data_IF_166571440913
#
_entry.id   IF_166571440913
#
_cell.length_a   1.000
_cell.length_b   1.000
_cell.length_c   1.000
_cell.angle_alpha   90.00
_cell.angle_beta   90.00
_cell.angle_gamma   90.00
#
_symmetry.space_group_name_H-M   'P 1'
#
loop_
_entity.id
_entity.type
_entity.pdbx_description
1 polymer ?
#
# COMPACT_ATOMS: atom_id res chain seq x y z
N UNK A 1 25.30 -11.08 62.82
CA UNK A 1 25.51 -10.38 60.96
C UNK A 1 24.80 -11.54 59.96
N UNK A 2 23.67 -12.51 60.65
CA UNK A 2 23.67 -13.46 59.82
C UNK A 2 21.93 -13.26 59.42
N UNK A 3 21.55 -12.41 60.67
CA UNK A 3 20.12 -11.72 60.45
C UNK A 3 19.47 -10.79 59.31
N UNK A 4 20.74 -9.58 59.13
CA UNK A 4 20.58 -8.66 58.08
C UNK A 4 20.39 -9.63 56.43
N UNK A 5 20.85 -10.76 56.06
CA UNK A 5 20.90 -11.36 54.64
C UNK A 5 20.28 -12.00 54.92
N UNK A 6 18.77 -12.33 55.50
CA UNK A 6 17.60 -12.90 55.32
C UNK A 6 16.86 -11.74 54.70
N UNK A 7 16.75 -10.92 55.06
CA UNK A 7 15.84 -9.86 54.90
C UNK A 7 16.14 -9.08 53.16
N UNK A 8 17.42 -9.33 52.88
CA UNK A 8 17.85 -8.16 51.75
C UNK A 8 17.35 -9.56 50.26
N UNK A 9 17.26 -11.11 50.77
CA UNK A 9 16.83 -12.14 49.88
C UNK A 9 15.33 -12.43 49.48
N UNK A 10 14.46 -11.75 50.86
CA UNK A 10 12.82 -11.88 50.43
C UNK A 10 12.43 -10.31 49.69
N UNK A 11 13.31 -9.32 49.97
CA UNK A 11 13.21 -8.17 49.62
C UNK A 11 13.60 -8.41 47.72
N UNK A 12 14.30 -9.02 47.51
CA UNK A 12 14.82 -8.88 45.79
C UNK A 12 13.63 -9.92 45.15
N UNK A 13 13.04 -11.08 46.15
CA UNK A 13 12.18 -11.94 45.61
C UNK A 13 10.79 -11.40 45.43
N UNK A 14 10.69 -10.37 45.67
CA UNK A 14 9.15 -9.57 45.67
C UNK A 14 9.14 -8.28 44.32
N UNK A 15 10.51 -8.23 43.64
CA UNK A 15 10.53 -7.34 42.66
C UNK A 15 10.74 -8.46 41.72
N UNK A 16 10.38 -9.77 41.67
CA UNK A 16 9.64 -10.34 40.15
C UNK A 16 8.66 -9.70 39.50
N UNK A 17 9.09 -9.03 38.73
CA UNK A 17 8.60 -7.95 37.80
C UNK A 17 7.42 -9.06 36.45
N UNK A 18 6.26 -9.61 37.54
CA UNK A 18 5.24 -9.41 36.36
C UNK A 18 5.15 -8.67 35.31
N UNK A 19 6.27 -8.73 34.06
CA UNK A 19 6.00 -8.83 32.84
C UNK A 19 4.57 -9.46 32.13
N UNK A 20 3.20 -8.81 32.98
CA UNK A 20 2.68 -9.19 31.98
C UNK A 20 3.03 -9.17 30.52
N UNK A 21 3.22 -10.76 30.28
CA UNK A 21 3.12 -10.85 28.80
C UNK A 21 2.54 -9.70 28.46
N UNK A 22 2.79 -8.65 27.28
CA UNK A 22 2.22 -7.78 26.32
C UNK A 22 1.98 -8.71 25.29
N UNK A 23 0.61 -9.19 25.20
CA UNK A 23 -0.32 -9.21 24.14
C UNK A 23 1.04 -8.69 22.99
N UNK A 24 1.97 -9.55 22.48
CA UNK A 24 2.53 -8.87 20.68
C UNK A 24 1.42 -9.34 20.32
N UNK A 25 1.12 -7.79 20.29
CA UNK A 25 -0.28 -7.98 19.23
C UNK A 25 0.82 -7.32 18.25
N UNK A 26 1.17 -8.46 17.42
CA UNK A 26 1.17 -8.55 15.82
C UNK A 26 0.90 -7.02 15.38
N UNK A 27 1.44 -6.07 14.52
CA UNK A 27 0.95 -5.07 13.94
C UNK A 27 -0.08 -5.40 13.30
N UNK A 28 -1.41 -5.66 13.56
CA UNK A 28 -2.35 -5.71 12.71
C UNK A 28 -2.56 -4.87 11.27
N UNK A 29 -2.38 -4.72 10.68
CA UNK A 29 -2.09 -4.27 9.12
C UNK A 29 -3.35 -3.85 9.34
N UNK A 30 -4.01 -3.09 9.23
CA UNK A 30 -5.22 -3.04 9.16
C UNK A 30 -5.42 -2.79 7.36
N UNK A 31 -6.39 -3.23 6.82
CA UNK A 31 -6.82 -3.27 5.18
C UNK A 31 -7.19 -1.85 5.19
N UNK A 32 -6.62 -0.81 4.36
CA UNK A 32 -6.97 0.43 4.37
C UNK A 32 -8.17 0.20 3.64
N UNK A 33 -8.70 1.49 3.76
CA UNK A 33 -10.63 1.45 3.76
C UNK A 33 -10.03 2.39 2.12
N UNK A 34 -10.93 2.40 1.20
CA UNK A 34 -10.67 3.39 0.12
C UNK A 34 -12.57 3.84 0.40
N UNK A 35 -12.51 5.34 -0.51
CA UNK A 35 -13.81 5.64 -0.65
C UNK A 35 -14.10 5.84 -2.15
N UNK A 36 -12.81 5.74 -2.94
CA UNK A 36 -13.47 6.08 -4.60
C UNK A 36 -11.85 6.15 -5.12
N UNK A 37 -11.72 6.18 -5.85
CA UNK A 37 -10.38 6.56 -7.16
C UNK A 37 -10.42 7.44 -7.70
N UNK A 38 -9.47 8.10 -8.57
CA UNK A 38 -9.03 9.34 -9.78
C UNK A 38 -9.26 8.13 -11.16
N UNK A 39 -10.44 8.44 -11.94
CA UNK A 39 -9.57 8.12 -13.41
C UNK A 39 -9.17 8.48 -14.02
N UNK A 40 -8.04 8.25 -14.78
CA UNK A 40 -6.57 8.47 -15.44
C UNK A 40 -6.72 7.44 -16.77
N UNK A 41 -6.45 8.54 -18.20
CA UNK A 41 -6.69 7.50 -18.86
C UNK A 41 -4.84 6.96 -19.07
N UNK A 42 -4.48 6.35 -20.02
CA UNK A 42 -2.65 6.04 -20.22
C UNK A 42 -2.33 7.10 -20.15
N UNK A 43 -2.02 7.98 -20.46
CA UNK A 43 -1.39 9.40 -20.71
C UNK A 43 -1.11 10.12 -19.04
N UNK A 44 -2.47 9.59 -17.71
CA UNK A 44 -1.96 9.72 -16.86
C UNK A 44 -3.22 11.20 -16.89
N UNK A 45 -4.07 11.65 -17.74
CA UNK A 45 -4.85 12.82 -17.56
C UNK A 45 -6.50 12.41 -16.68
N UNK A 46 -6.63 13.20 -15.90
CA UNK A 46 -7.55 13.26 -15.22
C UNK A 46 -8.65 13.21 -15.90
N UNK A 47 -9.64 12.43 -15.68
CA UNK A 47 -10.41 12.05 -16.79
C UNK A 47 -12.70 12.55 -15.17
N UNK A 48 -12.21 11.99 -13.88
CA UNK A 48 -13.65 12.26 -13.21
C UNK A 48 -13.37 11.25 -12.03
N UNK A 49 -13.70 11.93 -10.70
CA UNK A 49 -13.66 11.11 -9.89
C UNK A 49 -14.75 9.97 -9.58
N UNK A 50 -14.19 8.74 -9.45
CA UNK A 50 -15.49 7.52 -9.22
C UNK A 50 -15.86 7.60 -7.47
N UNK A 51 -16.70 7.97 -7.00
CA UNK A 51 -17.03 8.07 -5.58
C UNK A 51 -16.70 9.31 -5.41
N UNK A 52 -15.74 8.95 -3.50
CA UNK A 52 -15.19 9.91 -3.17
C UNK A 52 -13.92 9.98 -3.18
N UNK A 53 -12.40 9.60 -3.56
CA UNK A 53 -11.31 9.44 -3.29
C UNK A 53 -10.26 9.97 -2.06
N UNK A 54 -10.21 9.31 -0.86
CA UNK A 54 -9.53 9.53 -0.05
C UNK A 54 -8.35 9.48 -0.33
N UNK A 55 -7.68 10.34 -1.45
CA UNK A 55 -6.25 10.38 -1.27
C UNK A 55 -5.77 11.24 -1.13
N UNK A 56 -4.25 11.78 -1.18
CA UNK A 56 -2.85 12.53 -1.27
C UNK A 56 -2.60 12.01 -2.17
N UNK A 57 -2.42 12.84 -3.11
CA UNK A 57 -1.10 12.54 -4.11
C UNK A 57 -0.17 13.67 -4.57
N UNK A 58 -0.46 14.65 -3.38
CA UNK A 58 1.02 16.09 -3.12
C UNK A 58 1.03 16.03 -1.94
N UNK A 59 1.98 16.48 -1.63
CA UNK A 59 2.55 17.42 -0.07
C UNK A 59 1.28 18.39 0.14
N UNK A 60 1.09 19.38 -0.43
CA UNK A 60 0.82 20.81 -0.23
C UNK A 60 -0.86 20.59 -0.45
N UNK A 61 -1.22 19.70 -2.00
CA UNK A 61 -2.39 19.93 -2.16
C UNK A 61 -3.05 18.55 -3.32
N UNK A 62 -3.62 17.79 -3.80
CA UNK A 62 -4.10 16.64 -5.03
C UNK A 62 -3.50 17.59 -6.00
N UNK A 63 -3.04 18.63 -6.21
CA UNK A 63 -2.68 19.40 -7.93
C UNK A 63 -1.30 18.80 -8.07
N UNK A 64 -0.59 18.73 -9.28
CA UNK A 64 0.72 18.67 -9.76
C UNK A 64 1.59 19.91 -9.81
N UNK A 65 0.55 21.15 -10.22
CA UNK A 65 1.49 22.36 -10.39
C UNK A 65 2.25 22.85 -9.04
N UNK A 66 1.03 22.82 -7.42
CA UNK A 66 1.23 23.56 -7.27
C UNK A 66 1.50 22.72 -5.97
N UNK A 67 2.22 21.65 -6.03
CA UNK A 67 2.90 20.39 -5.27
C UNK A 67 4.42 19.82 -5.61
N UNK A 68 5.20 20.06 -4.53
CA UNK A 68 6.96 20.10 -4.48
C UNK A 68 6.82 18.01 -4.97
N UNK A 69 6.00 17.52 -4.36
CA UNK A 69 6.13 16.43 -4.41
C UNK A 69 4.71 16.12 -4.69
N UNK A 70 4.68 15.12 -5.91
CA UNK A 70 3.04 14.65 -6.30
C UNK A 70 3.51 13.40 -6.96
N UNK A 71 2.44 12.44 -6.73
CA UNK A 71 2.23 11.40 -7.52
C UNK A 71 0.84 11.01 -8.40
N UNK A 72 1.41 10.11 -9.38
CA UNK A 72 -0.48 9.81 -10.04
C UNK A 72 0.27 8.71 -10.60
N UNK A 73 -1.06 7.40 -10.61
CA UNK A 73 -1.49 6.33 -11.05
C UNK A 73 -2.13 6.17 -11.94
N UNK A 74 -1.61 5.71 -13.09
CA UNK A 74 -2.45 5.66 -14.18
C UNK A 74 -1.75 4.61 -15.34
N UNK A 75 -2.86 3.50 -16.07
CA UNK A 75 -4.18 4.08 -16.49
C UNK A 75 -4.71 3.63 -14.99
N UNK A 76 -6.20 4.63 -14.76
CA UNK A 76 -6.90 4.15 -13.69
C UNK A 76 -7.86 4.04 -14.08
N UNK A 77 -8.68 2.81 -14.20
CA UNK A 77 -8.78 1.44 -13.76
C UNK A 77 -7.75 1.01 -14.59
N UNK A 78 -6.96 -0.23 -13.88
CA UNK A 78 -6.11 -0.82 -14.45
C UNK A 78 -6.89 -1.84 -15.14
N UNK A 79 -6.78 -2.46 -16.57
CA UNK A 79 -7.25 -3.32 -17.36
C UNK A 79 -5.99 -4.40 -17.64
N UNK A 80 -6.83 -5.32 -18.36
CA UNK A 80 -6.18 -6.75 -18.78
C UNK A 80 -4.48 -6.99 -18.90
N UNK A 81 -3.87 -6.00 -18.84
CA UNK A 81 -2.46 -5.96 -19.08
C UNK A 81 -1.67 -6.23 -17.80
N UNK A 82 -2.62 -5.93 -16.71
CA UNK A 82 -2.23 -5.59 -15.24
C UNK A 82 -0.91 -4.78 -15.30
N UNK A 83 -0.75 -3.91 -15.49
CA UNK A 83 0.55 -2.77 -15.85
C UNK A 83 -0.28 -1.27 -15.35
N UNK A 84 0.40 -0.69 -14.76
CA UNK A 84 -0.09 0.52 -14.40
C UNK A 84 1.80 1.32 -14.16
N UNK A 85 1.38 2.75 -14.12
CA UNK A 85 2.56 3.51 -14.12
C UNK A 85 2.29 4.21 -12.83
N UNK A 86 3.38 4.34 -12.16
CA UNK A 86 3.31 5.68 -11.01
C UNK A 86 4.51 6.47 -11.40
N UNK A 87 3.60 7.55 -11.80
CA UNK A 87 4.90 9.08 -12.46
C UNK A 87 5.12 9.30 -10.34
N UNK A 88 6.02 10.24 -10.17
CA UNK A 88 6.41 10.87 -9.18
C UNK A 88 7.57 11.98 -9.29
N UNK A 89 6.87 13.22 -8.99
CA UNK A 89 7.54 14.31 -9.04
C UNK A 89 8.18 14.26 -7.93
N UNK A 90 9.46 14.83 -7.58
CA UNK A 90 10.27 15.23 -6.57
C UNK A 90 11.24 16.40 -6.79
N UNK A 91 11.37 17.28 -5.99
CA UNK A 91 12.41 18.44 -6.28
C UNK A 91 14.11 18.35 -6.96
N UNK A 92 14.04 16.85 -6.27
CA UNK A 92 15.30 16.27 -6.80
C UNK A 92 15.15 14.73 -7.25
N UNK A 93 15.77 14.79 -8.58
CA UNK A 93 15.82 13.04 -9.17
C UNK A 93 16.73 12.11 -7.99
N UNK A 94 17.54 13.04 -6.90
CA UNK A 94 18.19 11.53 -6.41
C UNK A 94 17.87 11.76 -4.88
N UNK A 95 16.39 11.94 -5.40
CA UNK A 95 16.01 11.48 -3.48
C UNK A 95 15.26 10.02 -3.97
N UNK A 96 15.81 9.06 -2.80
CA UNK A 96 15.02 7.26 -2.62
C UNK A 96 13.80 7.68 -1.94
N UNK A 97 13.11 6.57 -2.89
CA UNK A 97 11.25 6.23 -2.81
C UNK A 97 10.95 5.03 -2.51
N UNK A 98 10.26 5.22 -1.39
CA UNK A 98 9.65 3.59 -0.96
C UNK A 98 8.33 3.20 -1.79
N UNK A 99 8.32 2.54 -2.37
CA UNK A 99 6.82 2.29 -3.14
C UNK A 99 6.17 1.18 -2.02
N UNK A 100 4.93 0.95 -2.45
CA UNK A 100 4.55 -0.58 -1.66
C UNK A 100 2.75 -0.19 -2.11
N UNK A 101 2.41 -1.37 -2.89
CA UNK A 101 1.18 -1.48 -3.06
C UNK A 101 0.43 -2.30 -2.30
N UNK A 102 -0.84 -2.27 -1.63
CA UNK A 102 -1.76 -3.27 -0.67
C UNK A 102 -3.18 -3.25 -1.12
N UNK A 103 -3.85 -4.34 -0.79
CA UNK A 103 -5.22 -4.33 -1.52
C UNK A 103 -5.79 -3.71 -0.46
N UNK A 104 -7.11 -3.23 -0.58
CA UNK A 104 -8.17 -2.20 0.36
C UNK A 104 -9.85 -2.51 0.01
N UNK A 105 -9.86 -2.10 1.04
CA UNK A 105 -11.90 -2.15 0.86
C UNK A 105 -12.13 -0.92 0.80
N UNK A 106 -13.21 -1.27 -0.12
CA UNK A 106 -14.44 -0.17 -0.08
C UNK A 106 -15.12 0.44 1.08
N UNK A 107 -15.18 1.97 1.25
CA UNK A 107 -16.18 1.85 2.28
C UNK A 107 -17.87 2.48 1.93
N UNK A 108 -18.36 2.13 0.34
CA UNK A 108 -19.28 2.26 0.30
C UNK A 108 -19.98 0.69 -0.09
N UNK A 109 -19.17 -0.76 -0.12
CA UNK A 109 -19.59 -1.85 -0.21
C UNK A 109 -20.12 -2.43 0.73
N UNK A 110 -20.98 -1.86 1.81
CA UNK A 110 -22.05 -3.29 2.10
C UNK A 110 -23.20 -3.57 0.64
N UNK A 111 -22.84 -4.73 0.75
CA UNK A 111 -23.42 -5.72 -0.23
C UNK A 111 -23.66 -5.41 -2.08
N UNK A 112 -22.92 -5.66 -2.49
CA UNK A 112 -22.98 -6.24 -4.06
C UNK A 112 -22.14 -6.89 -4.42
N UNK A 113 -22.18 -8.50 -4.49
CA UNK A 113 -21.96 -9.63 -5.04
C UNK A 113 -20.35 -9.64 -6.20
N UNK A 114 -19.60 -8.70 -5.30
CA UNK A 114 -17.93 -8.73 -5.77
C UNK A 114 -17.64 -9.87 -5.24
N UNK A 115 -16.93 -11.41 -6.13
CA UNK A 115 -16.21 -12.27 -6.01
C UNK A 115 -14.92 -11.64 -5.20
N UNK A 116 -14.90 -10.71 -4.77
CA UNK A 116 -14.14 -10.34 -3.21
C UNK A 116 -13.28 -11.51 -2.71
N UNK A 117 -12.23 -12.05 -3.53
CA UNK A 117 -11.35 -12.91 -2.87
C UNK A 117 -11.13 -12.61 -1.18
N UNK A 118 -11.35 -13.70 -0.31
CA UNK A 118 -11.45 -13.55 0.89
C UNK A 118 -10.01 -13.68 1.37
N UNK A 119 -9.28 -13.94 0.53
CA UNK A 119 -7.34 -13.80 0.45
C UNK A 119 -7.12 -12.36 0.85
N UNK A 120 -8.35 -11.66 0.55
CA UNK A 120 -7.86 -10.09 -0.02
C UNK A 120 -7.84 -9.17 1.68
N UNK A 121 -8.78 -9.54 2.48
CA UNK A 121 -9.54 -9.60 3.81
C UNK A 121 -8.76 -9.79 4.50
N UNK A 122 -8.04 -11.31 4.35
CA UNK A 122 -6.82 -12.05 5.07
C UNK A 122 -5.61 -11.41 5.44
N UNK A 123 -5.32 -10.79 4.09
CA UNK A 123 -3.85 -10.30 3.97
C UNK A 123 -3.91 -9.12 4.59
N UNK A 124 -4.28 -8.31 5.51
CA UNK A 124 -4.41 -7.27 6.54
C UNK A 124 -3.45 -6.23 5.69
N UNK A 125 -3.56 -5.72 5.19
CA UNK A 125 -3.10 -4.44 4.50
C UNK A 125 -1.11 -5.00 4.36
N UNK A 126 -0.99 -6.19 3.94
CA UNK A 126 0.31 -6.46 3.69
C UNK A 126 0.20 -6.23 2.63
N UNK A 127 1.84 -5.49 2.19
CA UNK A 127 1.52 -5.05 0.44
C UNK A 127 2.23 -6.43 -0.40
N UNK A 128 1.88 -6.30 -1.33
CA UNK A 128 1.75 -7.38 -2.57
C UNK A 128 3.08 -7.10 -3.54
N UNK A 129 3.23 -5.34 -3.36
CA UNK A 129 4.87 -5.40 -4.31
C UNK A 129 5.19 -4.35 -3.53
N UNK A 130 6.87 -4.23 -3.78
CA UNK A 130 7.17 -3.01 -3.08
C UNK A 130 8.82 -2.91 -3.24
N UNK A 131 8.96 -1.88 -3.80
CA UNK A 131 10.08 -1.44 -4.32
C UNK A 131 10.84 0.30 -3.72
N UNK A 132 12.32 -0.02 -3.50
CA UNK A 132 13.03 1.27 -3.08
C UNK A 132 13.52 1.49 -4.66
N UNK A 133 13.88 2.53 -4.56
CA UNK A 133 14.49 3.30 -6.00
C UNK A 133 14.41 4.68 -5.96
N UNK A 134 15.23 5.45 -7.35
CA UNK A 134 15.57 6.65 -7.33
C UNK A 134 14.51 7.15 -8.44
N UNK A 135 14.29 5.80 -9.67
CA UNK A 135 13.33 6.47 -10.83
C UNK A 135 12.05 7.57 -10.36
N UNK A 136 11.97 8.41 -11.44
CA UNK A 136 10.44 9.03 -11.09
C UNK A 136 9.51 8.32 -12.24
N UNK A 137 9.43 7.58 -12.99
CA UNK A 137 8.28 6.37 -13.51
C UNK A 137 8.81 5.27 -13.53
N UNK A 138 7.72 4.59 -12.71
CA UNK A 138 7.81 3.14 -12.64
C UNK A 138 6.51 2.43 -13.07
N UNK A 139 6.87 1.04 -13.82
CA UNK A 139 5.95 0.87 -14.09
C UNK A 139 5.80 -1.06 -13.12
N UNK A 140 4.45 -0.73 -12.78
CA UNK A 140 4.04 -1.79 -11.80
C UNK A 140 2.95 -3.61 -12.24
N UNK A 141 3.97 -4.07 -12.30
CA UNK A 141 2.89 -5.15 -13.18
C UNK A 141 1.92 -5.81 -12.03
N UNK A 142 0.92 -5.87 -12.00
CA UNK A 142 -0.48 -6.25 -11.21
C UNK A 142 -0.82 -8.10 -11.68
N UNK A 143 0.55 -8.65 -12.30
CA UNK A 143 0.32 -10.52 -12.38
C UNK A 143 1.29 -11.03 -11.57
N UNK A 144 0.91 -12.30 -10.85
CA UNK A 144 1.47 -13.17 -9.25
C UNK A 144 2.78 -13.45 -10.41
N UNK A 145 2.65 -13.92 -11.50
CA UNK A 145 3.63 -14.62 -12.29
C UNK A 145 4.98 -14.63 -12.44
N UNK A 146 5.21 -15.87 -12.33
CA UNK A 146 7.54 -15.57 -11.90
C UNK A 146 7.87 -16.21 -13.57
N UNK A 147 7.08 -16.41 -14.73
CA UNK A 147 7.34 -17.10 -15.64
C UNK A 147 7.24 -15.86 -16.84
N UNK A 148 8.62 -15.19 -17.24
CA UNK A 148 8.69 -14.12 -18.65
C UNK A 148 8.80 -15.12 -19.52
N UNK A 149 8.85 -14.46 -21.09
CA UNK A 149 9.37 -15.07 -21.91
C UNK A 149 10.56 -14.14 -22.18
N UNK A 150 11.24 -14.99 -23.27
CA UNK A 150 12.69 -13.99 -23.45
C UNK A 150 12.64 -12.58 -24.04
N UNK A 151 11.64 -12.10 -23.96
CA UNK A 151 10.91 -10.81 -23.81
C UNK A 151 10.86 -10.47 -22.70
N UNK A 152 10.42 -10.98 -21.44
CA UNK A 152 9.98 -10.39 -20.66
C UNK A 152 8.62 -10.14 -20.44
N UNK A 153 7.84 -10.53 -21.01
CA UNK A 153 6.26 -10.87 -21.28
C UNK A 153 5.73 -11.60 -20.25
N UNK A 154 4.82 -11.48 -19.56
CA UNK A 154 4.81 -12.42 -18.57
C UNK A 154 3.83 -13.67 -19.50
N UNK A 155 4.01 -15.05 -19.49
CA UNK A 155 3.69 -16.16 -20.25
C UNK A 155 2.28 -17.09 -20.19
N UNK A 156 1.56 -17.12 -18.54
CA UNK A 156 1.05 -17.32 -17.68
C UNK A 156 0.83 -16.57 -16.43
N UNK A 157 0.30 -15.07 -16.33
CA UNK A 157 0.23 -14.42 -15.54
C UNK A 157 -1.13 -15.08 -14.63
N UNK A 158 -1.06 -15.84 -13.17
CA UNK A 158 -2.32 -15.15 -12.56
C UNK A 158 -2.23 -13.58 -11.78
N UNK A 159 -3.24 -12.65 -12.39
CA UNK A 159 -3.69 -11.57 -12.09
C UNK A 159 -3.95 -12.17 -11.08
N UNK A 160 -3.47 -10.34 -10.16
CA UNK A 160 -3.96 -10.13 -8.60
C UNK A 160 -5.39 -9.87 -9.13
N UNK A 161 -6.63 -10.25 -8.04
CA UNK A 161 -8.41 -10.49 -7.89
C UNK A 161 -8.67 -8.78 -8.23
N UNK A 162 -9.40 -9.02 -9.37
CA UNK A 162 -10.23 -7.53 -9.48
C UNK A 162 -10.48 -6.71 -8.00
N UNK A 163 -10.65 -5.80 -7.82
CA UNK A 163 -10.89 -4.91 -6.19
C UNK A 163 -9.99 -3.43 -6.70
N UNK A 164 -9.71 -3.35 -5.38
CA UNK A 164 -9.17 -1.64 -4.72
C UNK A 164 -7.89 -2.53 -4.13
N UNK A 165 -7.25 -1.19 -4.55
CA UNK A 165 -5.69 -1.25 -4.14
C UNK A 165 -5.23 -0.28 -3.69
N UNK A 166 -4.59 0.18 -2.97
CA UNK A 166 -3.89 1.34 -2.21
C UNK A 166 -2.28 1.83 -2.63
N UNK A 167 -2.08 2.33 -3.48
CA UNK A 167 -0.63 2.47 -3.71
C UNK A 167 0.21 3.77 -2.97
N UNK A 168 0.93 3.80 -2.23
CA UNK A 168 1.99 4.34 -1.61
C UNK A 168 3.17 5.10 -1.86
N UNK A 169 3.44 5.93 -1.80
CA UNK A 169 4.77 6.51 -2.04
C UNK A 169 5.50 7.34 -0.86
N UNK A 170 6.32 6.82 -0.23
CA UNK A 170 7.63 7.79 0.72
C UNK A 170 8.74 7.82 0.36
N UNK A 171 8.59 9.34 0.70
CA UNK A 171 10.05 10.29 -0.24
C UNK A 171 10.26 11.12 1.33
N UNK A 172 11.06 10.46 1.92
CA UNK A 172 12.05 11.20 3.02
C UNK A 172 10.92 11.84 4.19
N UNK A 173 10.09 12.67 4.71
CA UNK A 173 9.14 12.48 5.52
C UNK A 173 7.70 12.93 5.08
N UNK A 174 7.79 12.33 4.03
CA UNK A 174 6.49 12.62 3.16
C UNK A 174 6.09 11.42 2.32
N UNK A 175 4.41 10.89 3.12
CA UNK A 175 3.97 10.01 2.36
C UNK A 175 2.54 10.59 1.92
N UNK A 176 2.51 9.90 0.60
CA UNK A 176 1.71 10.08 -0.65
C UNK A 176 0.86 8.94 -0.56
N UNK A 177 -0.39 8.51 -1.49
CA UNK A 177 -1.08 7.82 -1.41
C UNK A 177 -1.85 7.99 -2.74
N UNK A 178 -2.18 6.90 -3.43
CA UNK A 178 -3.53 7.05 -4.29
C UNK A 178 -4.28 5.65 -4.64
N UNK A 179 -5.68 5.61 -4.79
CA UNK A 179 -6.30 4.39 -4.96
C UNK A 179 -6.56 4.05 -6.08
N UNK A 180 -6.33 2.74 -6.42
CA UNK A 180 -6.21 2.32 -8.30
C UNK A 180 -7.50 1.27 -7.93
N UNK A 181 -7.53 1.18 -8.96
CA UNK A 181 -9.21 -0.51 -9.16
C UNK A 181 -8.64 -0.71 -10.23
N UNK A 182 -8.63 -2.75 -10.09
CA UNK A 182 -8.14 -3.49 -11.31
C UNK A 182 -9.43 -4.07 -11.27
N UNK A 183 -9.66 -4.09 -12.82
CA UNK A 183 -10.84 -4.97 -13.93
C UNK A 183 -10.00 -5.72 -14.84
N UNK A 184 -10.64 -6.93 -14.04
CA UNK A 184 -10.88 -7.99 -14.93
C UNK A 184 -11.89 -8.25 -16.05
N UNK A 185 -12.76 -6.96 -16.00
CA UNK A 185 -13.61 -7.00 -17.04
C UNK A 185 -13.64 -5.90 -17.99
N UNK A 186 -14.24 -6.00 -19.12
CA UNK A 186 -14.56 -5.26 -20.06
C UNK A 186 -15.91 -4.99 -20.04
#
# INVERSE_FOLDING_TARGET
>A
MKKCFAIFLIITSIISCNKKDSEIRLPSFQTPIVTGYQMRDIVGNFMCNVGNPNIKLGNNSNDYSTSEYYMSCYPNPVHESGIFSIYIKTPTDSILKQIWVTPATNDGEENANSNTDLTLLFAGGCPIFELETYLNHIYVPMVKSSVHDSLGTPINGVSYPSGFYRVYVKVNNILLWDNIYLSNNL
#
